data_IF_037687088188
#
_entry.id   IF_037687088188
#
_cell.length_a   1.000
_cell.length_b   1.000
_cell.length_c   1.000
_cell.angle_alpha   90.00
_cell.angle_beta   90.00
_cell.angle_gamma   90.00
#
_symmetry.space_group_name_H-M   'P 1'
#
loop_
_entity.id
_entity.type
_entity.pdbx_description
1 polymer ?
#
# COMPACT_ATOMS: atom_id res chain seq x y z
N UNK A 1 -14.76 -11.23 -13.20
CA UNK A 1 -13.43 -10.20 -12.51
C UNK A 1 -12.92 -8.91 -13.55
N UNK A 2 -12.92 -7.78 -13.43
CA UNK A 2 -12.48 -6.57 -14.55
C UNK A 2 -11.26 -6.57 -14.52
N UNK A 3 -10.72 -6.53 -15.21
CA UNK A 3 -8.81 -6.98 -15.69
C UNK A 3 -8.26 -5.51 -14.46
N UNK A 4 -8.99 -4.72 -14.11
CA UNK A 4 -8.25 -3.01 -13.31
C UNK A 4 -8.28 -3.67 -11.76
N UNK A 5 -9.03 -5.22 -11.71
CA UNK A 5 -9.83 -5.29 -10.59
C UNK A 5 -8.47 -6.86 -9.79
N UNK A 6 -7.64 -6.97 -10.89
CA UNK A 6 -6.57 -7.94 -10.78
C UNK A 6 -6.04 -7.74 -9.42
N UNK A 7 -5.95 -8.27 -8.41
CA UNK A 7 -4.85 -8.82 -7.36
C UNK A 7 -5.46 -7.76 -6.28
N UNK A 8 -6.74 -7.09 -6.47
CA UNK A 8 -7.95 -6.57 -5.52
C UNK A 8 -8.50 -7.13 -4.70
N UNK A 9 -8.54 -7.15 -3.25
CA UNK A 9 -9.62 -7.89 -2.49
C UNK A 9 -11.33 -6.88 -2.03
N UNK A 10 -12.08 -7.29 -2.13
CA UNK A 10 -13.11 -6.85 -2.14
C UNK A 10 -13.32 -7.26 0.26
N UNK A 11 -13.70 -6.34 0.79
CA UNK A 11 -14.35 -6.39 2.01
C UNK A 11 -15.92 -5.66 2.13
N UNK A 12 -16.64 -5.96 2.76
CA UNK A 12 -17.88 -5.18 2.55
C UNK A 12 -18.14 -3.90 4.25
N UNK A 13 -18.82 -3.10 4.23
CA UNK A 13 -19.10 -2.64 5.79
C UNK A 13 -18.88 -3.07 6.73
N UNK A 14 -18.09 -2.94 7.53
CA UNK A 14 -18.12 -3.81 9.30
C UNK A 14 -17.24 -5.49 9.17
N UNK A 15 -16.77 -5.56 7.64
CA UNK A 15 -16.11 -6.60 7.85
C UNK A 15 -14.64 -6.32 8.38
N UNK A 16 -14.30 -7.74 8.27
CA UNK A 16 -12.45 -7.61 9.07
C UNK A 16 -11.78 -8.29 8.17
N UNK A 17 -10.55 -7.98 7.37
CA UNK A 17 -9.46 -9.01 7.13
C UNK A 17 -8.56 -8.92 7.68
N UNK A 18 -8.37 -10.11 8.04
CA UNK A 18 -6.62 -10.65 8.62
C UNK A 18 -5.88 -10.75 7.82
N UNK A 19 -4.99 -9.73 8.06
CA UNK A 19 -3.51 -10.43 6.54
C UNK A 19 -2.34 -10.81 7.68
N UNK A 20 -1.42 -11.95 7.09
CA UNK A 20 -0.76 -12.50 7.94
C UNK A 20 1.00 -12.48 6.63
N UNK A 21 1.84 -11.44 7.38
CA UNK A 21 2.58 -11.03 5.90
C UNK A 21 3.91 -12.20 6.86
N UNK A 22 4.57 -13.12 6.11
CA UNK A 22 5.57 -13.55 6.41
C UNK A 22 7.20 -13.50 5.79
N UNK A 23 7.43 -12.79 6.44
CA UNK A 23 8.75 -11.80 6.04
C UNK A 23 10.14 -12.35 6.53
N UNK A 24 10.13 -13.86 6.72
CA UNK A 24 11.68 -14.49 7.46
C UNK A 24 12.33 -14.57 6.35
N UNK A 25 11.72 -14.87 4.89
CA UNK A 25 12.78 -14.78 3.88
C UNK A 25 13.48 -13.64 3.53
N UNK A 26 13.21 -12.95 4.11
CA UNK A 26 13.55 -11.39 3.14
C UNK A 26 15.34 -11.61 3.80
N UNK A 27 16.48 -11.45 3.09
CA UNK A 27 17.65 -11.65 3.63
C UNK A 27 17.95 -10.34 4.59
N UNK A 28 18.16 -10.52 5.76
CA UNK A 28 18.38 -9.47 6.89
C UNK A 28 19.32 -8.49 6.96
N UNK A 29 20.59 -8.72 5.49
CA UNK A 29 20.54 -7.09 4.77
C UNK A 29 19.70 -6.62 4.12
N UNK A 30 18.53 -6.60 3.80
CA UNK A 30 17.21 -5.84 3.24
C UNK A 30 17.07 -5.08 4.91
N UNK A 31 17.20 -3.73 4.67
CA UNK A 31 16.18 -2.97 5.94
C UNK A 31 15.24 -3.04 5.35
N UNK A 32 13.97 -2.49 6.10
CA UNK A 32 12.80 -2.32 5.87
C UNK A 32 12.90 -0.64 5.67
N UNK A 33 11.74 0.33 4.74
CA UNK A 33 12.46 1.83 4.60
C UNK A 33 13.69 2.29 3.88
N UNK A 34 14.50 1.31 3.93
CA UNK A 34 15.80 1.49 2.98
C UNK A 34 15.28 0.42 2.10
N UNK A 35 15.60 -0.56 1.49
CA UNK A 35 15.53 -1.69 1.04
C UNK A 35 14.16 -2.19 0.24
N UNK A 36 13.28 -1.96 0.96
CA UNK A 36 11.70 -2.70 0.69
C UNK A 36 10.51 -1.99 1.54
N UNK A 37 9.18 -1.49 1.18
CA UNK A 37 8.31 -0.99 1.48
C UNK A 37 7.01 -1.78 1.43
N UNK A 38 6.50 -1.77 2.38
CA UNK A 38 4.52 -2.06 2.34
C UNK A 38 3.66 -1.32 1.95
N UNK A 39 3.09 -1.22 0.91
CA UNK A 39 2.58 -0.41 0.38
C UNK A 39 0.55 -0.94 0.36
N UNK A 40 -0.41 -0.32 1.11
CA UNK A 40 -1.94 -1.08 1.01
C UNK A 40 -2.64 0.26 0.71
N UNK A 41 -2.99 -0.04 -0.94
CA UNK A 41 -4.35 0.63 -1.45
C UNK A 41 -5.56 0.46 -1.06
N UNK A 42 -6.35 1.99 -0.85
CA UNK A 42 -7.97 1.33 -0.68
C UNK A 42 -8.56 2.20 -1.55
N UNK A 43 -9.82 1.47 -2.48
CA UNK A 43 -10.75 2.16 -2.76
C UNK A 43 -12.14 1.68 -2.40
N UNK A 44 -12.88 3.12 -1.98
CA UNK A 44 -12.91 4.09 -2.13
C UNK A 44 -11.49 4.78 -0.96
N UNK A 45 -10.68 5.85 -1.30
CA UNK A 45 -9.35 5.91 -0.32
C UNK A 45 -9.71 7.41 -0.20
N UNK A 46 -9.35 8.14 0.72
CA UNK A 46 -10.10 9.41 1.46
C UNK A 46 -8.58 10.16 1.80
N UNK A 47 -7.60 11.13 0.98
CA UNK A 47 -6.62 11.41 1.30
C UNK A 47 -6.62 13.15 1.15
N UNK A 48 -5.60 13.79 1.61
CA UNK A 48 -5.06 15.26 1.56
C UNK A 48 -4.10 15.48 0.45
N UNK A 49 -4.29 15.52 -0.48
CA UNK A 49 -3.51 15.63 -1.69
C UNK A 49 -3.20 16.92 -2.17
N UNK A 50 -2.60 17.51 -2.83
CA UNK A 50 -2.20 18.94 -3.00
C UNK A 50 -2.15 18.95 -4.36
N UNK A 51 -3.07 19.35 -5.51
CA UNK A 51 -2.60 19.82 -6.53
C UNK A 51 -2.35 20.56 -7.32
N UNK A 52 -2.20 20.75 -8.68
CA UNK A 52 -2.40 22.05 -9.44
C UNK A 52 -3.38 22.29 -9.63
N UNK A 53 -3.76 23.63 -10.25
CA UNK A 53 -4.84 23.93 -10.61
C UNK A 53 -5.26 23.60 -12.67
N UNK A 54 -3.58 23.53 -13.16
CA UNK A 54 -4.03 22.42 -14.59
C UNK A 54 -3.01 22.50 -14.84
N UNK A 55 -2.64 21.76 -15.77
CA UNK A 55 -1.14 21.27 -16.62
C UNK A 55 -0.36 22.09 -16.57
N UNK A 56 -0.93 23.16 -16.92
CA UNK A 56 -0.36 24.48 -17.25
C UNK A 56 0.21 25.73 -16.44
N UNK A 57 -0.89 25.75 -16.15
CA UNK A 57 -0.88 27.01 -15.10
C UNK A 57 0.17 26.80 -13.96
N UNK A 58 0.43 25.50 -13.21
CA UNK A 58 1.05 25.11 -11.95
C UNK A 58 0.95 26.04 -10.56
N UNK A 59 -0.01 26.30 -10.60
CA UNK A 59 -0.28 26.91 -9.55
C UNK A 59 -0.85 25.87 -8.30
N UNK A 60 -0.15 25.69 -7.03
CA UNK A 60 -0.83 24.80 -6.00
C UNK A 60 -1.70 25.40 -5.35
N UNK A 61 -2.47 24.76 -5.59
CA UNK A 61 -3.83 24.62 -4.67
C UNK A 61 -3.59 24.07 -3.25
N UNK A 62 -4.77 24.78 -2.20
CA UNK A 62 -4.53 24.52 -0.50
C UNK A 62 -4.71 22.82 -0.68
N UNK A 63 -4.38 22.16 0.20
CA UNK A 63 -4.34 21.19 0.51
C UNK A 63 -5.90 20.84 1.03
N UNK A 64 -6.75 20.14 0.06
CA UNK A 64 -8.04 19.67 0.02
C UNK A 64 -8.45 18.21 0.30
N UNK A 65 -9.05 17.59 1.22
CA UNK A 65 -9.73 15.89 1.04
C UNK A 65 -10.62 15.37 -0.12
N UNK A 66 -9.73 14.84 -0.44
CA UNK A 66 -10.28 14.12 -2.17
C UNK A 66 -10.40 12.62 -1.35
N UNK A 67 -11.97 12.17 -2.09
CA UNK A 67 -12.75 11.18 -2.21
C UNK A 67 -12.98 10.13 -3.29
N UNK A 68 -11.51 9.60 -3.64
CA UNK A 68 -11.43 8.93 -4.79
C UNK A 68 -12.44 7.52 -5.37
N UNK A 69 -13.72 7.78 -5.06
CA UNK A 69 -14.62 6.78 -5.79
C UNK A 69 -14.10 5.79 -7.36
N UNK A 70 -14.88 4.71 -7.79
CA UNK A 70 -14.59 4.15 -8.80
C UNK A 70 -14.62 4.84 -10.21
N UNK A 71 -15.59 5.86 -10.23
CA UNK A 71 -14.79 6.74 -11.42
C UNK A 71 -14.11 7.28 -11.86
N UNK A 72 -13.12 7.91 -10.40
CA UNK A 72 -11.83 8.82 -10.83
C UNK A 72 -10.81 7.57 -11.28
N UNK A 73 -10.10 7.89 -11.84
CA UNK A 73 -8.99 7.32 -12.86
C UNK A 73 -8.38 6.58 -11.75
N UNK A 74 -7.66 7.48 -11.28
CA UNK A 74 -6.83 6.50 -9.65
C UNK A 74 -7.27 6.76 -8.37
N UNK A 75 -6.91 5.52 -7.43
CA UNK A 75 -7.40 5.84 -5.99
C UNK A 75 -6.01 7.18 -5.78
N UNK A 76 -6.01 7.38 -4.10
CA UNK A 76 -5.05 8.25 -3.80
C UNK A 76 -3.66 7.54 -4.28
N UNK A 77 -2.62 8.74 -4.87
CA UNK A 77 -1.45 8.35 -5.05
C UNK A 77 -0.39 7.60 -4.12
N UNK A 78 -0.60 7.92 -2.89
CA UNK A 78 -0.19 7.11 -2.02
C UNK A 78 -1.01 6.67 -1.02
N UNK A 79 -0.22 5.03 -0.81
CA UNK A 79 -0.79 4.13 -0.18
C UNK A 79 -1.32 4.60 1.49
N UNK A 80 -1.68 4.22 2.13
CA UNK A 80 -2.72 4.54 3.43
C UNK A 80 -1.62 4.33 4.52
N UNK A 81 -1.62 4.95 5.22
CA UNK A 81 -0.50 4.83 6.75
C UNK A 81 -0.75 3.40 7.13
N UNK A 82 0.57 3.43 7.48
CA UNK A 82 0.47 1.96 8.58
C UNK A 82 0.37 2.68 9.67
N UNK A 83 0.17 1.02 10.57
CA UNK A 83 -0.07 1.34 12.25
C UNK A 83 1.29 1.69 12.62
N UNK A 84 1.22 2.36 13.76
CA UNK A 84 2.57 3.10 14.22
C UNK A 84 3.33 1.96 14.77
N UNK A 85 2.71 1.22 15.34
CA UNK A 85 3.40 -0.55 15.35
C UNK A 85 4.67 -1.08 14.62
N UNK A 86 3.90 -0.92 13.13
CA UNK A 86 4.71 -1.39 12.16
C UNK A 86 5.58 -0.41 11.63
N UNK A 87 5.33 1.28 11.73
CA UNK A 87 6.45 2.24 11.83
C UNK A 87 7.32 2.36 12.24
N UNK A 88 7.25 1.41 13.25
CA UNK A 88 8.92 1.65 14.38
C UNK A 88 9.54 0.90 14.35
N UNK A 89 10.66 1.39 14.38
CA UNK A 89 12.19 1.05 13.82
C UNK A 89 12.45 -0.35 14.62
N UNK A 90 11.89 -0.44 15.90
CA UNK A 90 12.48 -1.30 16.62
C UNK A 90 11.88 -2.88 16.72
N UNK A 91 10.78 -2.67 16.18
CA UNK A 91 9.77 -4.33 15.23
C UNK A 91 10.94 -4.82 14.60
N UNK A 92 11.20 -5.72 14.91
CA UNK A 92 11.73 -6.53 13.49
C UNK A 92 10.73 -6.99 12.67
N UNK A 93 11.29 -6.61 10.99
CA UNK A 93 10.40 -6.91 10.16
C UNK A 93 10.71 -8.14 9.26
N UNK A 94 11.73 -9.20 9.65
CA UNK A 94 11.93 -10.27 9.35
C UNK A 94 11.27 -11.94 10.05
N UNK A 95 9.81 -11.19 10.54
CA UNK A 95 9.21 -12.17 11.22
C UNK A 95 7.88 -12.19 10.30
N UNK A 96 6.89 -13.15 10.75
CA UNK A 96 5.54 -12.81 10.89
C UNK A 96 5.11 -11.70 11.27
N UNK A 97 3.98 -11.13 10.70
CA UNK A 97 3.72 -9.99 10.86
C UNK A 97 2.16 -10.33 10.55
N UNK A 98 1.71 -9.69 11.60
CA UNK A 98 -0.19 -9.56 11.40
C UNK A 98 -0.46 -8.55 11.84
N UNK A 99 -1.37 -8.19 10.15
CA UNK A 99 -2.18 -6.92 10.74
C UNK A 99 -3.44 -7.26 10.26
N UNK A 100 -4.61 -6.25 10.66
CA UNK A 100 -5.90 -6.12 10.57
C UNK A 100 -6.52 -4.97 9.68
N UNK A 101 -7.35 -5.18 8.88
CA UNK A 101 -8.02 -3.79 7.99
C UNK A 101 -9.78 -4.40 8.34
N UNK A 102 -10.05 -3.41 9.02
CA UNK A 102 -11.49 -2.93 9.18
C UNK A 102 -12.03 -2.15 8.20
N UNK A 103 -13.39 -2.75 7.20
CA UNK A 103 -13.69 -2.02 6.48
C UNK A 103 -14.64 -0.37 7.25
N UNK A 104 -14.94 0.31 7.14
CA UNK A 104 -16.05 0.69 7.73
C UNK A 104 -17.24 0.94 6.92
N UNK A 105 -16.71 1.23 5.43
CA UNK A 105 -17.58 1.22 4.20
C UNK A 105 -17.57 -0.17 3.03
N UNK A 106 -17.95 -0.22 2.40
CA UNK A 106 -17.52 -1.00 0.98
C UNK A 106 -16.43 -0.54 0.84
N UNK A 107 -14.85 -1.79 0.60
CA UNK A 107 -14.29 -1.14 -0.36
C UNK A 107 -13.69 -2.52 -0.87
N UNK A 108 -12.61 -2.42 -1.66
CA UNK A 108 -11.89 -3.30 -2.25
C UNK A 108 -9.81 -2.54 -2.10
N UNK A 109 -9.37 -3.41 -1.27
CA UNK A 109 -7.85 -3.29 -0.88
C UNK A 109 -6.76 -4.13 -1.85
N UNK A 110 -5.76 -3.52 -2.10
CA UNK A 110 -4.71 -4.28 -2.56
C UNK A 110 -3.58 -3.91 -2.05
N UNK A 111 -2.51 -5.37 -1.78
CA UNK A 111 -1.45 -5.46 -1.25
C UNK A 111 -0.17 -5.57 -2.22
N UNK A 112 0.88 -4.75 -1.91
CA UNK A 112 2.15 -4.42 -2.47
C UNK A 112 3.26 -4.04 -2.02
N UNK A 113 4.61 -4.84 -2.43
CA UNK A 113 5.53 -4.22 -1.39
C UNK A 113 6.12 -3.72 -2.86
N UNK A 114 7.00 -3.19 -2.78
CA UNK A 114 7.69 -1.89 -3.69
C UNK A 114 9.33 -2.27 -2.95
N UNK A 115 10.27 -2.32 -3.85
CA UNK A 115 11.84 -2.57 -3.75
C UNK A 115 12.23 -0.74 -4.11
N UNK A 116 12.97 -0.55 -3.12
CA UNK A 116 13.09 0.93 -2.75
C UNK A 116 14.22 1.11 -3.70
N UNK A 117 15.37 0.32 -3.34
CA UNK A 117 17.03 0.13 -4.07
C UNK A 117 16.90 -0.70 -4.47
N UNK A 118 16.93 -0.69 -6.33
CA UNK A 118 16.94 -1.52 -7.11
C UNK A 118 18.69 -1.53 -7.37
N UNK A 119 19.48 -2.60 -6.86
CA UNK A 119 20.39 -2.94 -7.44
C UNK A 119 20.76 -4.72 -6.84
N UNK A 120 19.86 -5.48 -7.05
CA UNK A 120 20.25 -6.91 -6.67
C UNK A 120 19.24 -8.00 -7.42
N UNK A 121 19.33 -8.61 -8.26
CA UNK A 121 19.45 -9.51 -9.15
C UNK A 121 18.36 -10.44 -7.92
N UNK A 122 16.97 -10.93 -8.49
CA UNK A 122 16.17 -11.97 -7.70
C UNK A 122 16.91 -13.26 -7.48
N UNK A 123 17.75 -13.68 -6.50
CA UNK A 123 18.00 -15.20 -6.28
C UNK A 123 17.09 -15.60 -5.76
N UNK A 124 16.33 -16.12 -6.78
CA UNK A 124 15.21 -17.35 -6.52
C UNK A 124 16.11 -18.67 -7.55
N UNK A 125 17.06 -19.48 -6.74
CA UNK A 125 17.09 -20.88 -7.42
C UNK A 125 16.12 -21.04 -7.97
N UNK A 126 16.48 -20.86 -9.61
CA UNK A 126 15.55 -21.54 -10.46
C UNK A 126 15.50 -22.99 -10.51
N UNK A 127 13.91 -23.55 -10.67
CA UNK A 127 13.88 -25.03 -9.89
C UNK A 127 14.88 -25.97 -10.95
N UNK A 128 15.27 -26.98 -10.56
CA UNK A 128 15.89 -27.91 -10.89
C UNK A 128 14.77 -28.95 -12.11
#
# INVERSE_FOLDING_TARGET
IRTREEGWFSLQGMELAQLQLDWRHIPTMMKYNEHYKLAIYVRPSRCTEERCNSPDDRVRLPPAEHVYRSRSPNPCSRPMELPAWFLDPSVDKHDLLNMTILALDDIIFKIEVHIVHGLFIPASPQFV
#
